data_IF_220085018150
#
_entry.id   IF_220085018150
#
_cell.length_a   1.000
_cell.length_b   1.000
_cell.length_c   1.000
_cell.angle_alpha   90.00
_cell.angle_beta   90.00
_cell.angle_gamma   90.00
#
_symmetry.space_group_name_H-M   'P 1'
#
loop_
_entity.id
_entity.type
_entity.pdbx_description
1 polymer ?
#
# COMPACT_ATOMS: atom_id res chain seq x y z
N UNK A 1 22.52 4.61 31.28
CA UNK A 1 22.93 4.60 29.73
C UNK A 1 22.25 3.09 29.85
N UNK A 2 21.17 2.88 28.38
CA UNK A 2 21.76 1.80 27.91
C UNK A 2 22.67 0.97 27.11
N UNK A 3 23.28 0.32 27.23
CA UNK A 3 24.18 -0.34 26.61
C UNK A 3 24.21 -0.32 25.18
N UNK A 4 24.60 0.02 24.08
CA UNK A 4 24.46 0.00 22.84
C UNK A 4 23.88 -1.34 22.38
N UNK A 5 24.76 -2.39 22.80
CA UNK A 5 24.44 -4.14 22.80
C UNK A 5 22.97 -4.24 23.25
N UNK A 6 22.37 -3.45 23.89
CA UNK A 6 21.08 -3.86 24.69
C UNK A 6 20.31 -3.68 23.89
N UNK A 7 20.00 -2.30 23.36
CA UNK A 7 19.76 -1.64 22.43
C UNK A 7 19.30 -2.45 20.91
N UNK A 8 20.34 -2.82 20.61
CA UNK A 8 20.60 -3.66 19.20
C UNK A 8 19.86 -5.09 19.60
N UNK A 9 20.09 -5.79 20.54
CA UNK A 9 19.49 -6.71 21.15
C UNK A 9 17.95 -6.68 21.43
N UNK A 10 17.57 -5.74 21.77
CA UNK A 10 16.26 -5.56 22.02
C UNK A 10 14.95 -5.04 20.58
N UNK A 11 15.80 -4.54 19.82
CA UNK A 11 15.59 -4.34 18.88
C UNK A 11 15.72 -5.73 17.82
N UNK A 12 16.55 -6.57 17.71
CA UNK A 12 16.86 -7.63 17.07
C UNK A 12 15.49 -8.92 17.51
N UNK A 13 15.51 -8.98 19.25
CA UNK A 13 14.63 -9.26 19.85
C UNK A 13 12.94 -8.95 19.23
N UNK A 14 13.01 -7.67 18.98
CA UNK A 14 11.58 -7.36 18.59
C UNK A 14 11.14 -7.73 17.04
N UNK A 15 12.47 -7.28 16.28
CA UNK A 15 12.35 -7.64 15.20
C UNK A 15 11.83 -9.15 14.54
N UNK A 16 12.62 -10.29 15.48
CA UNK A 16 12.72 -11.74 15.87
C UNK A 16 11.44 -12.20 15.78
N UNK A 17 10.98 -11.47 17.12
CA UNK A 17 9.39 -11.73 17.24
C UNK A 17 8.61 -11.29 16.50
N UNK A 18 8.35 -10.35 16.05
CA UNK A 18 7.55 -9.50 15.08
C UNK A 18 7.80 -10.48 13.48
N UNK A 19 8.64 -11.02 13.30
CA UNK A 19 8.80 -12.24 12.01
C UNK A 19 8.47 -13.53 12.26
N UNK A 20 8.09 -13.81 13.74
CA UNK A 20 7.68 -15.04 14.28
C UNK A 20 6.46 -15.09 14.37
N UNK A 21 5.90 -14.16 14.42
CA UNK A 21 4.85 -13.55 14.29
C UNK A 21 4.00 -13.45 13.58
N UNK A 22 4.23 -12.94 12.80
CA UNK A 22 4.07 -12.95 11.21
C UNK A 22 4.07 -14.08 10.34
N UNK A 23 5.17 -14.99 10.45
CA UNK A 23 5.11 -16.16 10.07
C UNK A 23 4.07 -17.21 10.63
N UNK A 24 3.75 -16.97 12.45
CA UNK A 24 2.98 -18.23 12.55
C UNK A 24 1.05 -17.42 12.14
N UNK A 25 1.26 -16.28 12.02
CA UNK A 25 -0.23 -15.63 11.77
C UNK A 25 -0.69 -16.25 10.30
N UNK A 26 0.82 -15.86 9.42
CA UNK A 26 0.61 -15.83 7.68
C UNK A 26 0.36 -17.90 7.23
N UNK A 27 0.78 -18.66 8.12
CA UNK A 27 0.71 -20.06 8.16
C UNK A 27 -0.35 -20.33 8.50
N UNK A 28 -1.33 -20.16 9.57
CA UNK A 28 -2.83 -20.18 9.56
C UNK A 28 -3.55 -19.59 8.91
N UNK A 29 -3.32 -18.48 8.33
CA UNK A 29 -3.88 -17.84 7.65
C UNK A 29 -4.35 -18.10 6.41
N UNK A 30 -3.21 -18.83 5.90
CA UNK A 30 -2.83 -19.21 4.26
C UNK A 30 -3.69 -20.53 4.65
N UNK A 31 -3.20 -21.49 5.61
CA UNK A 31 -3.55 -22.80 5.07
C UNK A 31 -5.48 -22.70 5.50
N UNK A 32 -6.07 -21.86 6.45
CA UNK A 32 -7.26 -21.49 6.78
C UNK A 32 -7.55 -21.46 5.52
N UNK A 33 -7.65 -20.15 4.22
CA UNK A 33 -8.01 -20.02 3.48
C UNK A 33 -7.57 -20.99 2.52
N UNK A 34 -6.67 -21.52 2.01
CA UNK A 34 -6.44 -22.93 1.25
C UNK A 34 -7.72 -23.72 1.51
N UNK A 35 -7.43 -24.47 2.93
CA UNK A 35 -8.65 -25.09 3.38
C UNK A 35 -10.10 -24.77 2.69
N UNK A 36 -11.07 -23.40 2.93
CA UNK A 36 -11.52 -22.86 2.74
C UNK A 36 -12.07 -22.38 1.16
N UNK A 37 -10.88 -22.22 0.55
CA UNK A 37 -11.06 -22.71 -1.13
C UNK A 37 -11.18 -24.06 -1.42
N UNK A 38 -10.85 -24.58 -0.49
CA UNK A 38 -11.28 -26.17 -0.96
C UNK A 38 -12.58 -26.69 -0.91
N UNK A 39 -13.66 -26.14 0.07
CA UNK A 39 -14.78 -26.25 0.22
C UNK A 39 -15.75 -25.17 -0.85
N UNK A 40 -15.51 -24.11 -1.29
CA UNK A 40 -16.73 -23.10 -2.05
C UNK A 40 -16.13 -23.42 -3.27
N UNK A 41 -17.38 -23.33 -3.92
CA UNK A 41 -17.65 -23.78 -5.57
C UNK A 41 -18.29 -22.24 -5.73
N UNK A 42 -17.03 -21.56 -6.61
CA UNK A 42 -17.46 -20.00 -7.28
C UNK A 42 -18.08 -20.34 -8.31
N UNK A 43 -18.50 -18.97 -8.71
CA UNK A 43 -19.14 -19.12 -10.18
C UNK A 43 -18.42 -19.60 -11.22
N UNK A 44 -19.27 -20.05 -12.15
CA UNK A 44 -18.36 -20.02 -13.41
C UNK A 44 -17.65 -18.63 -13.88
N UNK A 45 -16.15 -18.90 -14.41
CA UNK A 45 -15.26 -17.29 -14.83
C UNK A 45 -15.43 -17.72 -15.62
N UNK A 46 -15.65 -16.06 -16.52
CA UNK A 46 -15.29 -15.90 -17.90
C UNK A 46 -14.32 -15.98 -18.38
N UNK A 47 -14.04 -16.00 -19.42
CA UNK A 47 -13.46 -15.35 -20.42
C UNK A 47 -12.41 -14.03 -20.90
N UNK A 48 -11.88 -13.59 -21.43
CA UNK A 48 -11.14 -12.44 -21.70
C UNK A 48 -12.44 -11.88 -22.33
N UNK A 49 -12.49 -12.15 -23.59
CA UNK A 49 -13.54 -11.53 -25.01
C UNK A 49 -15.55 -11.52 -24.31
N UNK A 50 -15.51 -12.33 -22.82
CA UNK A 50 -16.93 -12.47 -22.51
C UNK A 50 -16.76 -11.33 -21.19
N UNK A 51 -15.37 -11.00 -20.55
CA UNK A 51 -16.01 -10.07 -19.69
C UNK A 51 -16.80 -8.81 -20.07
N UNK A 52 -16.57 -7.66 -19.19
CA UNK A 52 -16.87 -6.31 -19.33
C UNK A 52 -15.59 -5.53 -19.94
N UNK A 53 -15.98 -4.63 -20.90
CA UNK A 53 -15.02 -3.75 -21.44
C UNK A 53 -13.77 -3.19 -20.96
N UNK A 54 -14.57 -2.61 -19.81
CA UNK A 54 -13.41 -2.01 -18.66
C UNK A 54 -12.75 -3.13 -17.98
N UNK A 55 -13.20 -4.16 -17.35
CA UNK A 55 -12.45 -5.17 -17.28
C UNK A 55 -11.08 -5.67 -18.29
N UNK A 56 -10.79 -5.38 -19.57
CA UNK A 56 -10.46 -5.99 -20.78
C UNK A 56 -9.35 -5.52 -20.73
N UNK A 57 -8.48 -4.60 -19.77
CA UNK A 57 -6.88 -3.84 -20.25
C UNK A 57 -5.94 -4.72 -20.01
N UNK A 58 -5.80 -5.99 -19.60
CA UNK A 58 -4.85 -7.29 -20.05
C UNK A 58 -4.95 -8.08 -21.36
N UNK A 59 -4.69 -7.97 -22.49
CA UNK A 59 -5.09 -9.06 -23.46
C UNK A 59 -4.29 -10.57 -23.17
N UNK A 60 -3.45 -10.59 -22.28
CA UNK A 60 -2.53 -11.62 -22.23
C UNK A 60 -3.18 -12.62 -21.26
N UNK A 61 -4.53 -12.29 -20.02
CA UNK A 61 -4.84 -12.64 -19.39
C UNK A 61 -6.10 -12.98 -20.02
N UNK A 62 -6.39 -14.44 -20.43
CA UNK A 62 -6.98 -15.29 -20.89
C UNK A 62 -8.67 -15.50 -20.35
N UNK A 63 -8.48 -16.23 -19.18
CA UNK A 63 -9.71 -16.69 -18.56
C UNK A 63 -9.20 -16.17 -16.90
N UNK A 64 -9.92 -16.99 -16.14
CA UNK A 64 -10.13 -16.43 -14.54
C UNK A 64 -10.86 -15.30 -14.20
N UNK A 65 -12.00 -14.51 -14.98
CA UNK A 65 -12.32 -13.06 -14.66
C UNK A 65 -14.02 -13.53 -13.88
N UNK A 66 -13.85 -12.90 -13.19
CA UNK A 66 -15.38 -12.75 -12.11
C UNK A 66 -16.57 -12.30 -13.00
N UNK A 67 -17.60 -13.26 -12.96
CA UNK A 67 -19.14 -12.21 -13.57
C UNK A 67 -19.10 -11.03 -12.78
N UNK A 68 -19.78 -10.23 -12.84
CA UNK A 68 -20.52 -8.91 -12.25
C UNK A 68 -21.19 -9.78 -11.21
N UNK A 69 -21.02 -9.24 -10.00
CA UNK A 69 -21.23 -9.60 -8.82
C UNK A 69 -21.59 -8.86 -8.04
N UNK A 70 -22.41 -8.87 -6.65
CA UNK A 70 -23.01 -8.15 -5.90
C UNK A 70 -21.63 -8.11 -4.78
N UNK A 71 -21.97 -6.67 -3.68
CA UNK A 71 -21.17 -6.88 -2.57
C UNK A 71 -20.55 -8.54 -2.33
N UNK A 72 -21.78 -8.68 -2.15
CA UNK A 72 -21.75 -10.31 -1.28
C UNK A 72 -20.68 -11.15 -1.83
N UNK A 73 -20.75 -11.38 -3.14
CA UNK A 73 -20.21 -12.19 -4.06
C UNK A 73 -18.83 -12.01 -4.36
N UNK A 74 -18.46 -10.27 -4.39
CA UNK A 74 -17.27 -9.80 -4.46
C UNK A 74 -16.32 -10.02 -3.38
N UNK A 75 -17.21 -9.83 -2.00
CA UNK A 75 -16.39 -10.53 -0.68
C UNK A 75 -16.31 -11.94 -0.30
N UNK A 76 -17.32 -12.83 -1.07
CA UNK A 76 -17.29 -14.34 -1.13
C UNK A 76 -15.83 -15.09 -1.84
N UNK A 77 -15.63 -14.07 -2.97
CA UNK A 77 -14.35 -14.00 -3.87
C UNK A 77 -12.94 -14.20 -3.52
N UNK A 78 -12.92 -13.93 -2.22
CA UNK A 78 -11.56 -14.13 -1.83
C UNK A 78 -11.28 -16.08 -0.98
N UNK A 79 -12.15 -16.54 -1.13
CA UNK A 79 -12.08 -17.78 -1.26
C UNK A 79 -12.25 -19.11 -2.17
N UNK A 80 -12.26 -18.32 -3.52
CA UNK A 80 -11.77 -18.76 -4.31
C UNK A 80 -11.05 -18.21 -5.64
N UNK A 81 -10.65 -19.73 -6.39
CA UNK A 81 -9.40 -19.14 -7.27
C UNK A 81 -9.88 -18.00 -8.67
N UNK A 82 -9.34 -16.96 -9.05
CA UNK A 82 -9.44 -16.26 -9.91
C UNK A 82 -8.25 -15.41 -10.23
N UNK A 83 -8.51 -14.62 -11.28
CA UNK A 83 -7.69 -13.51 -12.20
C UNK A 83 -6.86 -12.86 -11.25
N UNK A 84 -7.74 -12.09 -10.19
CA UNK A 84 -7.27 -11.25 -9.39
C UNK A 84 -7.42 -11.37 -7.94
N UNK A 85 -7.35 -12.76 -7.79
CA UNK A 85 -6.73 -13.35 -6.33
C UNK A 85 -5.56 -12.73 -5.44
N UNK A 86 -4.51 -13.14 -6.71
CA UNK A 86 -2.85 -12.92 -6.06
C UNK A 86 -2.98 -11.23 -5.83
N UNK A 87 -3.80 -10.16 -6.78
CA UNK A 87 -3.63 -8.66 -6.62
C UNK A 87 -4.61 -8.63 -5.12
N UNK A 88 -5.27 -9.16 -4.93
CA UNK A 88 -5.93 -9.02 -3.31
C UNK A 88 -5.46 -9.15 -2.18
N UNK A 89 -4.59 -10.46 -2.23
CA UNK A 89 -3.88 -10.99 -1.10
C UNK A 89 -2.52 -10.33 -1.10
N UNK A 90 -1.67 -10.08 -1.94
CA UNK A 90 -0.61 -9.30 -1.60
C UNK A 90 -0.73 -7.73 -1.69
N UNK A 91 -1.51 -7.60 -1.23
CA UNK A 91 -2.13 -6.30 -0.83
C UNK A 91 -2.90 -6.21 0.38
N UNK A 92 -3.23 -7.01 0.51
CA UNK A 92 -4.23 -7.21 1.91
C UNK A 92 -3.85 -8.13 2.65
N UNK A 93 -2.72 -8.80 2.58
CA UNK A 93 -2.10 -8.98 4.02
C UNK A 93 -1.30 -8.12 4.44
N UNK A 94 0.03 -7.20 3.73
CA UNK A 94 0.33 -5.97 4.21
C UNK A 94 -1.03 -5.18 4.58
N UNK A 95 -1.86 -5.08 4.28
CA UNK A 95 -3.19 -3.74 4.74
C UNK A 95 -3.24 -4.36 6.22
N UNK A 96 -3.52 -5.31 6.44
CA UNK A 96 -3.99 -6.44 8.34
C UNK A 96 -2.72 -6.09 8.49
N UNK A 97 -1.33 -6.34 8.27
CA UNK A 97 0.03 -6.26 8.86
C UNK A 97 -0.01 -5.08 9.85
N UNK A 98 -0.22 -3.86 8.98
CA UNK A 98 -0.16 -2.70 8.76
C UNK A 98 -0.90 -2.10 9.84
N UNK A 99 -2.36 -2.90 9.70
CA UNK A 99 -3.18 -2.33 11.21
C UNK A 99 -3.26 -2.69 12.31
N UNK A 100 -2.42 -3.92 12.32
CA UNK A 100 -2.01 -4.35 13.75
C UNK A 100 -0.70 -4.46 14.30
N UNK A 101 0.51 -4.31 13.47
CA UNK A 101 1.89 -4.69 13.50
C UNK A 101 2.10 -2.70 14.02
N UNK A 102 2.22 -2.14 12.80
CA UNK A 102 2.44 -0.47 13.16
C UNK A 102 2.00 0.04 14.27
N UNK A 103 0.62 0.36 15.24
CA UNK A 103 -0.02 0.71 16.00
C UNK A 103 1.47 -0.16 17.33
N UNK A 104 1.43 -1.09 17.14
CA UNK A 104 1.80 -1.81 18.68
C UNK A 104 3.25 -2.01 18.50
N UNK A 105 3.91 -1.45 17.25
CA UNK A 105 5.32 -1.37 17.20
C UNK A 105 6.19 0.34 17.05
N UNK A 106 5.04 1.28 16.96
CA UNK A 106 5.19 2.91 16.77
C UNK A 106 5.39 2.90 18.29
N UNK A 107 6.87 3.59 18.85
CA UNK A 107 6.72 3.94 20.45
C UNK A 107 6.14 5.34 20.76
N UNK A 108 4.77 5.30 20.89
CA UNK A 108 3.44 6.16 20.50
C UNK A 108 4.32 7.36 22.14
N UNK A 109 4.93 7.04 23.20
CA UNK A 109 5.11 7.50 24.40
C UNK A 109 6.16 8.49 24.34
N UNK A 110 7.26 8.12 23.10
CA UNK A 110 8.62 8.60 23.02
C UNK A 110 8.38 9.35 21.71
N UNK A 111 7.49 9.35 21.17
CA UNK A 111 7.43 10.30 19.42
C UNK A 111 7.14 11.73 20.00
N UNK A 112 7.98 12.61 20.44
CA UNK A 112 7.98 13.91 20.26
C UNK A 112 6.84 14.68 19.42
N UNK A 113 6.55 14.32 18.86
CA UNK A 113 5.79 14.74 17.21
C UNK A 113 4.75 13.88 16.68
N UNK A 114 3.68 13.43 17.42
CA UNK A 114 2.72 12.64 17.42
C UNK A 114 1.77 12.50 16.16
N UNK A 115 1.47 13.57 15.32
CA UNK A 115 1.17 13.92 14.60
C UNK A 115 1.81 13.74 13.25
N UNK A 116 3.34 13.45 13.21
CA UNK A 116 3.99 12.12 12.15
C UNK A 116 4.14 10.99 11.96
N UNK A 117 3.60 10.87 13.20
CA UNK A 117 3.50 9.05 13.08
C UNK A 117 2.39 8.57 12.72
N UNK A 118 1.33 9.19 13.41
CA UNK A 118 0.03 9.27 12.31
C UNK A 118 -0.46 9.44 10.91
N UNK A 119 0.49 10.91 10.20
CA UNK A 119 0.48 11.05 9.06
C UNK A 119 0.88 9.58 8.51
N UNK A 120 2.48 9.27 9.35
CA UNK A 120 3.37 8.02 8.45
C UNK A 120 2.37 6.60 8.27
N UNK A 121 1.31 6.35 9.34
CA UNK A 121 0.78 5.12 9.44
C UNK A 121 -0.67 5.04 8.76
N UNK A 122 -0.84 6.25 8.11
CA UNK A 122 -2.13 6.69 7.43
C UNK A 122 -1.66 6.18 6.08
N UNK A 123 -0.48 7.20 5.68
CA UNK A 123 0.39 6.89 4.31
C UNK A 123 0.79 5.37 4.26
N UNK A 124 1.26 4.36 5.10
CA UNK A 124 1.75 3.25 4.74
C UNK A 124 0.21 2.11 4.47
N UNK A 125 -0.88 3.00 5.35
CA UNK A 125 -1.68 1.80 5.05
C UNK A 125 -2.34 2.10 3.77
N UNK A 126 -2.84 3.25 2.92
CA UNK A 126 -3.71 3.92 1.89
C UNK A 126 -2.96 3.43 0.70
N UNK A 127 -2.07 2.56 0.27
CA UNK A 127 -2.53 2.04 -1.21
C UNK A 127 -2.64 0.64 -1.07
N UNK A 128 -2.29 -0.01 0.03
CA UNK A 128 -3.43 -1.30 0.53
C UNK A 128 -4.40 -1.15 0.85
N UNK A 129 -5.04 -0.46 1.05
CA UNK A 129 -6.33 -0.63 1.59
C UNK A 129 -7.06 0.32 -0.20
N UNK A 130 -6.39 1.40 -0.42
CA UNK A 130 -7.00 1.36 -2.07
C UNK A 130 -6.91 0.11 -3.32
N UNK A 131 -5.88 -0.33 -3.10
CA UNK A 131 -5.96 -2.00 -4.20
C UNK A 131 -6.87 -3.17 -3.68
N UNK A 132 -6.75 -2.74 -2.27
CA UNK A 132 -7.59 -4.30 -1.85
C UNK A 132 -9.10 -3.85 -2.19
N UNK A 133 -9.51 -2.74 -2.08
CA UNK A 133 -10.72 -2.53 -2.35
C UNK A 133 -11.00 -2.41 -3.72
N UNK A 134 -9.72 -1.90 -4.70
CA UNK A 134 -10.38 -1.90 -6.22
C UNK A 134 -10.29 -3.39 -7.06
N UNK A 135 -9.08 -4.45 -6.35
CA UNK A 135 -9.20 -5.85 -6.75
C UNK A 135 -10.30 -6.51 -6.25
N UNK A 136 -10.99 -6.26 -5.19
CA UNK A 136 -11.80 -6.91 -4.64
C UNK A 136 -13.37 -6.67 -5.25
N UNK A 137 -13.37 -5.19 -5.57
CA UNK A 137 -14.63 -4.66 -6.05
C UNK A 137 -14.61 -4.33 -7.13
N UNK A 138 -13.90 -4.57 -8.22
CA UNK A 138 -13.45 -4.13 -9.61
C UNK A 138 -14.86 -4.69 -10.44
N UNK A 139 -15.04 -5.78 -10.20
CA UNK A 139 -16.68 -6.87 -10.99
C UNK A 139 -17.79 -6.01 -10.25
N UNK A 140 -17.65 -5.29 -9.07
CA UNK A 140 -19.20 -5.40 -8.59
C UNK A 140 -20.21 -4.32 -9.72
N UNK A 141 -21.68 -4.51 -9.39
CA UNK A 141 -23.15 -4.86 -10.48
C UNK A 141 -23.12 -3.08 -10.88
N UNK A 142 -22.50 -2.23 -10.02
CA UNK A 142 -22.38 -0.77 -10.38
C UNK A 142 -21.45 -0.28 -11.94
N UNK A 143 -20.62 -1.22 -11.83
CA UNK A 143 -20.39 -0.94 -13.43
C UNK A 143 -19.24 -0.19 -13.46
N UNK A 144 -19.00 0.27 -14.82
CA UNK A 144 -18.03 0.78 -15.20
C UNK A 144 -17.61 2.32 -14.16
N UNK A 145 -18.40 3.25 -14.06
CA UNK A 145 -18.38 4.06 -12.53
C UNK A 145 -17.79 3.74 -11.61
N UNK A 146 -18.18 2.56 -10.77
CA UNK A 146 -17.62 2.01 -9.49
C UNK A 146 -15.68 1.74 -9.97
N UNK A 147 -15.81 0.81 -11.20
CA UNK A 147 -14.66 0.59 -11.75
C UNK A 147 -13.80 1.78 -11.53
N UNK A 148 -14.14 2.87 -12.08
CA UNK A 148 -13.16 3.91 -12.17
C UNK A 148 -13.07 4.55 -10.82
N UNK A 149 -14.04 4.69 -9.95
CA UNK A 149 -13.95 5.06 -8.97
C UNK A 149 -12.91 4.52 -7.97
N UNK A 150 -12.74 3.06 -7.80
CA UNK A 150 -11.99 2.10 -7.13
C UNK A 150 -10.81 2.57 -7.64
N UNK A 151 -10.58 2.47 -8.90
CA UNK A 151 -9.32 2.81 -9.98
C UNK A 151 -8.55 4.07 -9.32
N UNK A 152 -9.43 5.20 -9.28
CA UNK A 152 -8.53 6.73 -8.51
C UNK A 152 -7.96 6.21 -7.57
N UNK A 153 -8.99 5.88 -6.39
CA UNK A 153 -8.91 5.56 -4.71
C UNK A 153 -7.47 4.59 -4.96
N UNK A 154 -7.21 3.75 -5.33
CA UNK A 154 -5.64 2.89 -5.69
C UNK A 154 -4.73 3.65 -6.09
N UNK A 155 -4.95 4.56 -7.04
CA UNK A 155 -4.17 5.73 -7.06
C UNK A 155 -3.15 6.75 -6.45
N UNK A 156 -4.48 7.22 -5.61
CA UNK A 156 -4.64 7.94 -4.86
C UNK A 156 -4.41 7.41 -3.67
N UNK A 157 -4.04 6.06 -3.32
CA UNK A 157 -2.63 5.47 -2.12
C UNK A 157 -2.11 5.49 -2.80
N UNK A 158 -1.56 5.57 -3.71
CA UNK A 158 -0.45 5.14 -4.45
C UNK A 158 0.19 6.97 -3.89
N UNK A 159 -0.09 7.47 -4.15
CA UNK A 159 0.07 9.26 -4.49
C UNK A 159 0.67 9.79 -2.79
N UNK A 160 -0.55 9.15 -1.38
CA UNK A 160 -0.21 9.35 -0.53
C UNK A 160 0.93 8.86 -0.32
N UNK A 161 0.89 7.72 0.09
CA UNK A 161 2.39 6.93 0.27
C UNK A 161 3.81 7.69 0.11
N UNK A 162 3.80 8.06 -1.33
CA UNK A 162 4.71 8.59 -1.95
C UNK A 162 4.87 10.30 -1.23
N UNK A 163 3.76 10.77 -1.01
CA UNK A 163 3.71 12.35 -0.44
C UNK A 163 3.98 12.26 1.27
N UNK A 164 3.13 11.38 2.31
CA UNK A 164 3.36 11.31 3.10
C UNK A 164 4.19 10.26 3.61
N UNK A 165 4.93 9.47 3.40
CA UNK A 165 5.52 8.48 3.56
C UNK A 165 6.87 9.38 4.18
N UNK A 166 7.76 10.23 3.33
CA UNK A 166 8.49 10.33 3.24
C UNK A 166 8.72 11.58 4.41
N UNK A 167 7.68 12.31 4.46
CA UNK A 167 8.10 13.29 5.74
C UNK A 167 8.33 13.07 7.33
N UNK A 168 8.33 11.95 7.49
CA UNK A 168 9.22 11.30 8.85
C UNK A 168 10.29 11.10 8.51
N UNK A 169 10.90 10.54 7.36
CA UNK A 169 12.14 10.44 6.67
C UNK A 169 12.95 11.61 6.80
N UNK A 170 12.38 13.00 6.19
CA UNK A 170 13.10 14.34 6.05
C UNK A 170 13.28 15.11 7.33
N UNK A 171 12.28 14.34 8.06
CA UNK A 171 12.48 14.83 9.52
C UNK A 171 13.00 15.05 10.52
N UNK A 172 13.42 13.58 10.42
CA UNK A 172 14.56 12.57 11.31
C UNK A 172 16.09 12.72 10.69
N UNK A 173 16.43 12.89 9.60
CA UNK A 173 17.05 12.94 8.76
C UNK A 173 17.79 14.67 8.96
N UNK A 174 16.99 15.35 8.75
CA UNK A 174 17.60 16.93 9.77
C UNK A 174 17.39 17.62 11.06
N UNK A 175 17.13 16.10 11.75
CA UNK A 175 16.87 16.53 13.34
C UNK A 175 17.51 17.53 14.08
N UNK A 176 18.70 17.70 13.33
CA UNK A 176 20.00 18.83 14.20
C UNK A 176 19.78 20.10 13.66
N UNK A 177 18.96 19.86 12.50
CA UNK A 177 19.07 21.57 11.65
C UNK A 177 17.48 22.09 11.59
N UNK A 178 17.29 22.72 12.11
CA UNK A 178 15.66 23.10 12.30
C UNK A 178 15.27 23.89 11.41
N UNK A 179 15.79 24.78 10.72
CA UNK A 179 15.75 25.82 9.81
C UNK A 179 15.93 25.02 8.35
N UNK A 180 17.09 24.02 8.11
CA UNK A 180 16.84 23.23 6.88
C UNK A 180 15.94 22.40 6.68
N UNK A 181 15.75 21.29 8.19
CA UNK A 181 14.29 20.66 8.02
C UNK A 181 12.78 21.48 7.98
N UNK A 182 12.45 22.64 8.48
CA UNK A 182 11.32 23.15 8.08
C UNK A 182 11.63 23.67 6.20
N UNK A 183 12.48 24.28 6.12
CA UNK A 183 12.45 24.49 4.31
C UNK A 183 12.64 23.52 3.51
N UNK A 184 13.14 22.23 4.07
CA UNK A 184 12.98 20.67 2.79
C UNK A 184 11.31 20.36 3.14
N UNK A 185 11.27 20.29 4.08
CA UNK A 185 9.54 19.69 4.44
C UNK A 185 8.62 20.59 3.71
N UNK A 186 8.49 21.67 3.44
CA UNK A 186 7.57 22.52 2.74
C UNK A 186 8.14 22.22 1.19
N UNK A 187 9.35 22.28 0.94
CA UNK A 187 9.62 21.97 -0.86
C UNK A 187 9.11 20.85 -1.09
N UNK A 188 9.25 19.30 -0.22
CA UNK A 188 8.62 18.24 -0.57
C UNK A 188 7.49 18.35 -0.42
N UNK A 189 6.57 18.99 0.35
CA UNK A 189 5.03 19.41 0.22
C UNK A 189 4.96 20.16 -1.65
N UNK A 190 5.50 20.53 -1.69
CA UNK A 190 5.14 21.70 -2.96
C UNK A 190 5.27 20.64 -4.14
N UNK A 191 6.90 20.16 -4.11
CA UNK A 191 7.27 19.07 -5.25
C UNK A 191 6.21 17.89 -5.23
N UNK A 192 5.35 17.58 -4.23
CA UNK A 192 5.04 16.51 -3.65
C UNK A 192 2.84 16.75 -4.90
N UNK A 193 2.60 17.88 -4.18
CA UNK A 193 1.53 18.85 -4.45
C UNK A 193 1.66 18.70 -6.41
N UNK A 194 2.53 19.03 -6.15
CA UNK A 194 2.55 19.30 -7.76
C UNK A 194 2.78 17.95 -8.77
N UNK A 195 3.52 16.82 -8.50
CA UNK A 195 3.92 15.88 -8.75
C UNK A 195 2.35 15.19 -9.04
N UNK A 196 1.32 15.38 -7.59
CA UNK A 196 -0.02 14.84 -7.91
C UNK A 196 -1.01 15.81 -8.88
N UNK A 197 -0.58 16.70 -8.67
CA UNK A 197 -1.23 17.41 -9.98
C UNK A 197 -1.25 16.82 -11.49
N UNK A 198 -0.06 16.99 -11.52
CA UNK A 198 0.79 16.34 -13.03
C UNK A 198 0.24 14.97 -13.58
N UNK A 199 0.61 14.07 -11.98
CA UNK A 199 -0.21 13.03 -12.07
C UNK A 199 -1.33 12.31 -12.39
N UNK A 200 -2.67 13.28 -11.86
CA UNK A 200 -3.87 13.57 -12.26
C UNK A 200 -4.65 13.27 -13.37
N UNK A 201 -3.34 14.89 -14.05
CA UNK A 201 -3.78 15.39 -15.59
C UNK A 201 -3.49 14.38 -16.98
N UNK A 202 -2.24 13.74 -16.26
CA UNK A 202 -1.38 13.06 -17.35
C UNK A 202 -2.34 11.75 -17.98
N UNK A 203 -2.50 12.09 -19.41
CA UNK A 203 -3.28 11.05 -19.80
C UNK A 203 -2.55 9.89 -20.22
N UNK A 204 -1.20 9.48 -20.28
CA UNK A 204 -0.42 8.22 -20.70
C UNK A 204 -0.02 8.11 -19.08
N UNK A 205 0.53 6.87 -19.08
CA UNK A 205 1.05 6.15 -17.95
C UNK A 205 2.84 6.57 -17.39
N UNK A 206 3.20 6.68 -18.71
CA UNK A 206 4.49 6.95 -18.87
C UNK A 206 4.56 8.71 -18.11
N UNK A 207 3.92 9.36 -18.56
CA UNK A 207 3.76 10.63 -18.29
C UNK A 207 3.41 10.66 -16.26
N UNK A 208 2.60 9.77 -16.21
CA UNK A 208 2.20 9.86 -14.89
C UNK A 208 3.43 9.50 -13.92
N UNK A 209 3.87 8.44 -14.11
CA UNK A 209 5.40 7.80 -13.28
C UNK A 209 6.58 8.99 -13.65
N UNK A 210 6.57 9.87 -14.63
CA UNK A 210 7.66 10.97 -14.46
C UNK A 210 7.31 11.86 -13.63
N UNK A 211 6.03 11.94 -13.01
CA UNK A 211 5.61 13.30 -12.75
C UNK A 211 6.36 13.29 -10.87
N UNK A 212 6.58 11.86 -10.74
CA UNK A 212 6.72 11.15 -9.17
C UNK A 212 8.48 11.56 -9.38
N UNK A 213 9.14 11.83 -10.46
CA UNK A 213 10.78 11.71 -10.57
C UNK A 213 11.80 12.75 -9.36
N UNK A 214 10.96 13.84 -9.59
CA UNK A 214 11.57 14.75 -8.94
C UNK A 214 11.41 14.49 -6.88
N UNK A 215 9.71 13.98 -6.71
CA UNK A 215 9.94 13.14 -5.37
C UNK A 215 11.56 12.40 -4.93
N UNK A 216 11.64 11.24 -6.24
CA UNK A 216 12.18 10.18 -6.17
C UNK A 216 13.94 11.09 -6.08
N UNK A 217 14.13 12.08 -6.89
CA UNK A 217 15.83 12.37 -6.74
C UNK A 217 15.63 13.37 -5.41
N UNK A 218 14.61 13.34 -4.88
CA UNK A 218 14.66 14.40 -3.40
C UNK A 218 14.87 13.27 -2.40
N UNK A 219 14.54 12.44 -2.26
CA UNK A 219 14.29 11.23 -1.33
C UNK A 219 15.69 10.49 -1.56
N UNK A 220 16.60 10.27 -2.76
CA UNK A 220 17.94 10.19 -3.05
C UNK A 220 18.84 11.14 -2.39
N UNK A 221 18.85 12.11 -2.32
CA UNK A 221 20.05 12.91 -2.15
C UNK A 221 19.16 12.81 -0.08
N UNK A 222 18.57 12.87 0.45
CA UNK A 222 18.61 12.40 1.69
C UNK A 222 19.02 10.92 2.20
N UNK A 223 18.63 10.43 1.14
CA UNK A 223 19.43 8.94 1.50
C UNK A 223 20.78 8.76 1.61
N UNK A 224 21.51 9.49 0.64
CA UNK A 224 23.13 9.47 0.29
C UNK A 224 23.51 10.38 1.41
N UNK A 225 22.75 11.88 2.11
CA UNK A 225 23.11 12.64 3.24
C UNK A 225 23.39 11.69 4.51
N UNK A 226 22.77 10.86 4.73
CA UNK A 226 22.36 9.46 5.24
C UNK A 226 24.15 8.90 5.59
N UNK A 227 24.13 8.74 4.32
CA UNK A 227 25.03 7.57 3.75
C UNK A 227 27.02 8.18 4.21
N UNK A 228 27.00 9.69 4.24
CA UNK A 228 27.81 10.38 4.20
C UNK A 228 28.04 10.86 5.90
N UNK A 229 27.20 10.71 6.40
CA UNK A 229 27.32 11.31 8.25
C UNK A 229 27.45 10.16 8.54
#
# INVERSE_FOLDING_TARGET
MISHKVLVAVVLLNVYMGVQSVFCLFGGVLLTVLFAMAFLNGPRLLDWASSPPHLQFNKYVLTGYRPISSVQDCIRSLFYLHNELGNIYTHGIPLVCFLVLLPLNIPWSQISVTWLGVVHFLACLSPQLGSVLYHLFMNHEGGEPVYHTLLKLDVCGICMINTLGALPIVYITLFCYPLIRTVSLLVYILLSTHAIYCAVTARSSVRRMRSFAWQALFRFSFFLLRGVG
#
